data_IF_878254919183
#
_entry.id   IF_878254919183
#
_cell.length_a   1.000
_cell.length_b   1.000
_cell.length_c   1.000
_cell.angle_alpha   90.00
_cell.angle_beta   90.00
_cell.angle_gamma   90.00
#
_symmetry.space_group_name_H-M   'P 1'
#
loop_
_entity.id
_entity.type
_entity.pdbx_description
1 polymer ?
#
# COMPACT_ATOMS: atom_id res chain seq x y z
N UNK A 1 -3.91 -16.10 25.53
CA UNK A 1 -2.76 -16.19 24.17
C UNK A 1 -2.95 -15.06 24.00
N UNK A 2 -1.21 -14.24 23.76
CA UNK A 2 -1.16 -13.39 23.12
C UNK A 2 -1.60 -13.14 22.07
N UNK A 3 -2.52 -11.64 21.87
CA UNK A 3 -2.84 -11.18 20.20
C UNK A 3 -1.99 -11.78 18.94
N UNK A 4 -0.56 -11.79 19.16
CA UNK A 4 0.68 -12.13 18.29
C UNK A 4 0.48 -13.45 17.87
N UNK A 5 0.36 -14.09 18.44
CA UNK A 5 0.17 -15.77 18.56
C UNK A 5 -1.04 -16.13 17.84
N UNK A 6 -2.17 -15.70 18.27
CA UNK A 6 -3.88 -16.22 17.47
C UNK A 6 -3.13 -15.45 15.83
N UNK A 7 -2.75 -13.98 15.71
CA UNK A 7 -2.52 -13.53 14.43
C UNK A 7 -1.71 -14.65 13.82
N UNK A 8 -0.44 -15.43 14.02
CA UNK A 8 0.03 -16.30 13.08
C UNK A 8 -0.94 -17.72 12.51
N UNK A 9 -1.72 -17.68 13.67
CA UNK A 9 -2.72 -18.91 13.12
C UNK A 9 -3.86 -18.75 12.45
N UNK A 10 -4.05 -17.66 11.88
CA UNK A 10 -5.24 -16.93 11.02
C UNK A 10 -4.94 -17.77 9.68
N UNK A 11 -5.91 -18.35 9.03
CA UNK A 11 -6.19 -18.91 7.78
C UNK A 11 -5.80 -18.08 6.81
N UNK A 12 -4.90 -18.45 5.87
CA UNK A 12 -4.85 -18.10 4.58
C UNK A 12 -5.32 -17.63 3.52
N UNK A 13 -6.03 -16.91 2.69
CA UNK A 13 -6.76 -17.43 1.69
C UNK A 13 -5.72 -17.84 0.68
N UNK A 14 -5.81 -19.35 0.27
CA UNK A 14 -5.03 -20.04 -0.79
C UNK A 14 -5.25 -19.38 -1.88
N UNK A 15 -6.43 -18.63 -2.30
CA UNK A 15 -6.88 -18.54 -3.96
C UNK A 15 -6.20 -17.21 -4.10
N UNK A 16 -5.32 -16.66 -3.45
CA UNK A 16 -4.57 -15.31 -3.57
C UNK A 16 -3.39 -16.16 -3.85
N UNK A 17 -2.51 -17.45 -3.69
CA UNK A 17 -1.40 -17.92 -4.21
C UNK A 17 -1.41 -18.17 -5.52
N UNK A 18 -1.32 -17.73 -6.30
CA UNK A 18 -0.72 -17.27 -7.59
C UNK A 18 -0.53 -15.98 -8.36
N UNK A 19 0.12 -16.49 -9.41
CA UNK A 19 1.14 -15.28 -10.00
C UNK A 19 0.05 -14.14 -10.84
N UNK A 20 -0.98 -14.35 -10.68
CA UNK A 20 -1.98 -12.81 -11.03
C UNK A 20 -2.08 -12.41 -9.79
N UNK A 21 -2.74 -12.31 -8.72
CA UNK A 21 -2.79 -12.01 -7.56
C UNK A 21 -1.64 -11.00 -7.19
N UNK A 22 -0.20 -11.86 -7.58
CA UNK A 22 0.99 -11.37 -7.44
C UNK A 22 0.83 -9.77 -8.34
N UNK A 23 0.95 -9.78 -9.15
CA UNK A 23 0.86 -9.05 -10.08
C UNK A 23 -0.58 -8.12 -9.75
N UNK A 24 -1.17 -8.21 -9.56
CA UNK A 24 -2.81 -7.11 -9.11
C UNK A 24 -1.99 -6.42 -8.01
N UNK A 25 -1.11 -7.31 -6.94
CA UNK A 25 -0.45 -6.67 -5.53
C UNK A 25 0.42 -5.74 -6.06
N UNK A 26 1.02 -6.16 -7.24
CA UNK A 26 2.06 -4.74 -7.46
C UNK A 26 1.69 -3.87 -8.04
N UNK A 27 0.84 -4.25 -9.07
CA UNK A 27 0.07 -3.11 -9.97
C UNK A 27 -1.11 -1.76 -8.64
N UNK A 28 -1.38 -2.76 -7.61
CA UNK A 28 -1.81 -1.89 -6.52
C UNK A 28 -0.85 -0.76 -5.63
N UNK A 29 0.21 -1.68 -5.29
CA UNK A 29 1.26 -1.19 -5.15
C UNK A 29 2.06 0.35 -5.93
N UNK A 30 1.97 0.16 -7.24
CA UNK A 30 2.31 1.27 -8.37
C UNK A 30 1.06 1.92 -8.26
N UNK A 31 -0.10 1.99 -8.65
CA UNK A 31 -0.71 3.00 -8.70
C UNK A 31 -0.92 3.52 -7.65
N UNK A 32 -1.41 2.99 -6.46
CA UNK A 32 -1.09 3.49 -4.98
C UNK A 32 -0.27 4.50 -4.43
N UNK A 33 0.64 4.15 -5.05
CA UNK A 33 1.92 5.07 -4.93
C UNK A 33 2.13 5.98 -5.44
N UNK A 34 1.85 6.40 -6.92
CA UNK A 34 1.78 7.02 -7.84
C UNK A 34 0.73 8.03 -7.51
N UNK A 35 -0.40 8.09 -7.27
CA UNK A 35 -1.52 8.84 -6.01
C UNK A 35 -1.45 9.41 -4.62
N UNK A 36 -0.11 8.68 -4.00
CA UNK A 36 0.20 9.48 -2.53
C UNK A 36 1.41 10.40 -2.90
N UNK A 37 2.32 9.64 -3.97
CA UNK A 37 3.27 10.70 -4.33
C UNK A 37 3.28 12.31 -4.90
N UNK A 38 1.94 11.88 -6.18
CA UNK A 38 1.62 13.04 -6.83
C UNK A 38 0.42 13.88 -6.28
N UNK A 39 -0.31 13.32 -5.18
CA UNK A 39 -0.87 14.03 -4.28
C UNK A 39 -0.12 15.08 -3.32
N UNK A 40 1.15 14.24 -2.56
CA UNK A 40 1.75 14.78 -2.16
C UNK A 40 2.78 16.47 -2.34
N UNK A 41 3.25 15.63 -3.82
CA UNK A 41 3.95 16.88 -4.58
C UNK A 41 2.97 18.09 -4.70
N UNK A 42 1.39 17.80 -5.05
CA UNK A 42 0.79 19.11 -5.36
C UNK A 42 0.26 19.97 -4.32
N UNK A 43 0.05 19.28 -3.20
CA UNK A 43 0.09 19.56 -2.34
C UNK A 43 1.05 20.19 -0.66
N UNK A 44 2.25 19.82 -0.93
CA UNK A 44 3.18 20.06 -0.50
C UNK A 44 2.79 19.71 1.22
N UNK A 45 4.18 19.68 1.63
CA UNK A 45 4.08 19.34 3.47
C UNK A 45 3.33 20.27 4.31
N UNK A 46 3.05 21.74 4.03
CA UNK A 46 2.29 22.58 4.60
C UNK A 46 0.71 21.76 4.50
N UNK A 47 0.34 21.53 3.20
CA UNK A 47 -0.68 21.20 2.64
C UNK A 47 -1.25 19.61 2.89
N UNK A 48 -0.21 18.70 3.43
CA UNK A 48 -0.51 17.38 3.31
C UNK A 48 -0.56 17.35 4.99
N UNK A 49 0.28 17.69 5.87
CA UNK A 49 0.34 17.66 7.45
C UNK A 49 -0.28 18.79 8.04
N UNK A 50 -0.42 20.08 8.09
CA UNK A 50 -0.87 21.18 8.35
C UNK A 50 -1.87 21.61 8.20
N UNK A 51 -2.45 21.37 7.18
CA UNK A 51 -4.11 21.45 6.34
C UNK A 51 -4.78 22.91 6.95
N UNK A 52 -5.00 22.79 7.47
CA UNK A 52 -6.39 24.29 7.97
C UNK A 52 -6.15 24.29 9.48
N UNK A 53 -4.88 23.68 10.34
CA UNK A 53 -4.94 23.76 11.39
C UNK A 53 -4.61 24.64 12.15
N UNK A 54 -4.16 26.04 11.41
CA UNK A 54 -3.33 26.94 11.36
C UNK A 54 -4.19 28.19 10.57
N UNK A 55 -5.45 28.12 9.84
CA UNK A 55 -6.10 28.90 9.57
C UNK A 55 -5.63 29.26 7.86
N UNK A 56 -4.36 28.52 7.77
CA UNK A 56 -3.98 29.14 6.54
C UNK A 56 -4.37 28.61 5.44
N UNK A 57 -5.92 28.92 5.48
CA UNK A 57 -6.80 28.40 4.10
C UNK A 57 -6.00 28.20 2.60
N UNK A 58 -5.72 27.43 2.16
CA UNK A 58 -5.13 27.07 0.62
C UNK A 58 -6.31 27.82 -0.24
N UNK A 59 -5.89 28.92 -0.79
CA UNK A 59 -6.88 29.39 -1.29
C UNK A 59 -8.06 29.24 -2.37
N UNK A 60 -7.35 28.39 -2.99
CA UNK A 60 -8.40 27.07 -3.73
C UNK A 60 -7.95 25.29 -3.60
N UNK A 61 -9.08 24.76 -3.78
CA UNK A 61 -8.84 23.56 -4.13
C UNK A 61 -7.69 23.22 -5.16
N UNK A 62 -6.76 22.01 -5.03
CA UNK A 62 -6.23 21.71 -6.27
C UNK A 62 -6.66 20.64 -7.36
N UNK A 63 -6.91 21.47 -8.64
CA UNK A 63 -7.55 21.13 -9.51
C UNK A 63 -6.87 19.74 -10.50
N UNK A 64 -5.24 20.00 -10.33
CA UNK A 64 -4.55 19.38 -11.51
C UNK A 64 -4.24 17.97 -10.29
N UNK A 65 -4.03 17.21 -11.17
CA UNK A 65 -3.52 15.56 -11.05
C UNK A 65 -3.17 15.24 -9.51
N UNK A 66 -3.30 14.30 -8.99
CA UNK A 66 -4.65 13.73 -9.12
C UNK A 66 -5.81 13.60 -8.25
N UNK A 67 -6.35 15.50 -8.04
CA UNK A 67 -7.53 15.61 -7.73
C UNK A 67 -8.60 15.87 -8.68
N UNK A 68 -8.11 16.23 -10.00
CA UNK A 68 -8.63 16.08 -10.96
C UNK A 68 -9.58 15.44 -11.46
N UNK A 69 -9.40 13.69 -11.05
CA UNK A 69 -9.97 12.61 -11.43
C UNK A 69 -10.52 11.71 -10.06
N UNK A 70 -10.23 12.28 -9.15
CA UNK A 70 -10.27 11.63 -7.84
C UNK A 70 -10.38 12.35 -6.43
N UNK A 71 -11.44 12.40 -5.73
CA UNK A 71 -11.42 12.93 -4.80
C UNK A 71 -10.59 12.35 -3.52
N UNK A 72 -9.69 13.02 -2.58
CA UNK A 72 -9.10 12.43 -1.66
C UNK A 72 -7.73 11.39 -1.82
N UNK A 73 -7.11 11.74 -3.17
CA UNK A 73 -6.38 10.70 -3.94
C UNK A 73 -5.66 10.64 -3.18
N UNK A 74 -4.30 10.98 -1.83
CA UNK A 74 -4.03 9.98 -0.79
C UNK A 74 -4.37 8.72 0.05
N UNK A 75 -5.80 9.19 -0.06
CA UNK A 75 -6.25 8.10 0.64
C UNK A 75 -6.50 6.83 0.04
N UNK A 76 -7.22 7.33 -0.67
CA UNK A 76 -7.32 6.35 -1.93
C UNK A 76 -6.22 5.23 -2.09
N UNK A 77 -5.21 6.06 -2.74
CA UNK A 77 -3.70 5.87 -3.12
C UNK A 77 -3.11 4.42 -1.56
N UNK A 78 -3.64 5.39 -0.52
CA UNK A 78 -2.72 4.38 0.35
C UNK A 78 -4.06 3.30 0.90
N UNK A 79 -4.85 3.35 1.14
CA UNK A 79 -5.94 1.95 0.76
C UNK A 79 -5.48 0.87 -0.18
N UNK A 80 -5.23 1.46 -1.31
CA UNK A 80 -4.29 0.40 -2.51
C UNK A 80 -3.26 -0.16 -2.31
N UNK A 81 -2.13 0.93 -1.87
CA UNK A 81 -1.07 0.23 -0.85
C UNK A 81 -1.21 -0.59 0.01
N UNK A 82 -2.07 -0.58 1.20
CA UNK A 82 -2.36 -1.43 2.29
C UNK A 82 -2.67 -2.39 1.38
N UNK A 83 -3.53 -2.85 0.57
CA UNK A 83 -4.71 -4.07 0.37
C UNK A 83 -3.18 -4.35 -0.98
N UNK A 84 -2.31 -3.68 -1.49
CA UNK A 84 -1.45 -4.54 -2.60
C UNK A 84 -0.16 -5.05 -1.80
N UNK A 85 -0.03 -4.94 -0.57
CA UNK A 85 0.36 -5.43 0.39
C UNK A 85 0.37 -6.61 1.53
N UNK A 86 -1.17 -6.58 1.39
CA UNK A 86 -1.80 -7.79 1.67
C UNK A 86 -1.75 -8.98 1.03
N UNK A 87 -2.35 -8.69 -0.35
CA UNK A 87 -2.52 -9.51 -1.79
C UNK A 87 -0.88 -10.24 -1.71
N UNK A 88 0.37 -9.13 -1.83
CA UNK A 88 1.71 -9.92 -2.49
C UNK A 88 1.88 -10.68 -1.18
N UNK A 89 1.82 -12.07 -1.98
CA UNK A 89 2.81 -13.39 -0.82
C UNK A 89 3.19 -12.65 0.27
N UNK A 90 2.73 -12.44 1.77
CA UNK A 90 4.06 -12.15 2.49
C UNK A 90 5.19 -13.27 2.26
N UNK A 91 6.27 -12.15 2.22
CA UNK A 91 8.00 -13.00 2.10
C UNK A 91 8.44 -14.18 3.00
N UNK A 92 7.59 -14.97 3.55
CA UNK A 92 7.79 -16.04 4.12
C UNK A 92 7.93 -17.24 3.69
N UNK A 93 6.81 -17.09 2.11
CA UNK A 93 7.39 -18.21 1.01
C UNK A 93 8.57 -17.72 0.30
N UNK A 94 8.48 -17.07 -0.10
CA UNK A 94 10.20 -16.35 -0.98
C UNK A 94 11.50 -16.79 0.43
N UNK A 95 11.14 -16.64 1.66
CA UNK A 95 11.70 -16.95 2.68
C UNK A 95 12.21 -18.82 2.57
N UNK A 96 10.64 -19.23 2.91
CA UNK A 96 10.42 -21.01 2.52
C UNK A 96 11.11 -21.58 1.54
N UNK A 97 11.18 -20.75 0.43
CA UNK A 97 11.63 -21.21 -0.66
C UNK A 97 13.57 -20.80 -0.88
N UNK A 98 13.64 -19.79 -0.04
CA UNK A 98 15.12 -19.92 -0.04
C UNK A 98 16.12 -20.65 0.81
N UNK A 99 14.92 -20.82 1.65
CA UNK A 99 15.56 -21.68 2.82
C UNK A 99 15.75 -23.56 2.43
N UNK A 100 14.24 -24.08 1.81
CA UNK A 100 14.39 -25.49 1.17
C UNK A 100 15.24 -25.35 0.01
N UNK A 101 15.36 -24.20 -0.76
CA UNK A 101 16.26 -24.49 -1.93
C UNK A 101 17.68 -24.65 -1.06
N UNK A 102 18.25 -23.73 -0.28
CA UNK A 102 19.41 -24.20 0.64
C UNK A 102 19.74 -25.39 1.17
N UNK A 103 18.77 -25.88 1.59
CA UNK A 103 18.88 -27.64 2.01
C UNK A 103 19.20 -28.31 1.26
N UNK A 104 18.43 -28.16 -0.13
CA UNK A 104 18.48 -28.63 -0.68
C UNK A 104 20.07 -29.05 -1.92
N UNK A 105 20.97 -27.77 -1.33
CA UNK A 105 22.56 -27.74 -2.10
C UNK A 105 23.20 -27.98 -1.12
N UNK A 106 23.21 -28.44 0.23
CA UNK A 106 24.08 -29.02 1.23
C UNK A 106 24.35 -30.73 1.33
#
# INVERSE_FOLDING_TARGET
>A
MCFTQAMLSQPRMQSLDNPAAYHVGLALLGVGGVFVLSSFLALGFTGTFLGDYFGILKEARVTMFPFSILDNPMYWGSTAIYLGWAIVPFTAEIYQQKASQAYKRS
#
